data_IF_768992109462
#
_entry.id   IF_768992109462
#
_cell.length_a   1.000
_cell.length_b   1.000
_cell.length_c   1.000
_cell.angle_alpha   90.00
_cell.angle_beta   90.00
_cell.angle_gamma   90.00
#
_symmetry.space_group_name_H-M   'P 1'
#
loop_
_entity.id
_entity.type
_entity.pdbx_description
1 polymer ?
#
# COMPACT_ATOMS: atom_id res chain seq x y z
N UNK A 1 -21.53 -4.21 -41.47
CA UNK A 1 -21.07 -5.01 -40.80
C UNK A 1 -19.64 -4.35 -40.22
N UNK A 2 -19.40 -3.72 -39.43
CA UNK A 2 -18.04 -3.25 -38.90
C UNK A 2 -17.40 -3.98 -37.70
N UNK A 3 -16.69 -4.86 -38.00
CA UNK A 3 -16.33 -5.38 -37.11
C UNK A 3 -15.39 -4.57 -35.92
N UNK A 4 -15.68 -4.37 -34.62
CA UNK A 4 -14.81 -3.52 -33.80
C UNK A 4 -13.80 -4.40 -33.01
N UNK A 5 -13.02 -3.98 -33.64
CA UNK A 5 -11.09 -4.37 -33.50
C UNK A 5 -11.38 -4.32 -31.99
N UNK A 6 -11.12 -5.63 -31.02
CA UNK A 6 -11.20 -5.40 -29.32
C UNK A 6 -8.95 -4.90 -29.96
N UNK A 7 -9.12 -4.26 -29.38
CA UNK A 7 -7.81 -3.23 -28.65
C UNK A 7 -7.61 -4.46 -27.58
N UNK A 8 -6.19 -5.01 -27.96
CA UNK A 8 -5.99 -6.24 -27.31
C UNK A 8 -5.05 -5.38 -26.00
N UNK A 9 -5.60 -5.73 -24.93
CA UNK A 9 -4.82 -4.89 -23.46
C UNK A 9 -3.40 -5.22 -23.58
N UNK A 10 -2.59 -4.07 -23.82
CA UNK A 10 -1.05 -4.24 -23.74
C UNK A 10 -1.35 -4.41 -22.21
N UNK A 11 0.14 -5.96 -22.02
CA UNK A 11 0.13 -5.73 -20.15
C UNK A 11 1.26 -5.08 -19.80
N UNK A 12 0.61 -5.05 -18.72
CA UNK A 12 1.23 -3.65 -17.64
C UNK A 12 3.10 -3.98 -18.09
N UNK A 13 3.58 -2.50 -18.09
CA UNK A 13 4.74 -2.86 -18.42
C UNK A 13 5.02 -2.23 -16.72
N UNK A 14 5.97 -3.05 -15.90
CA UNK A 14 6.82 -3.15 -14.71
C UNK A 14 8.24 -2.67 -14.49
N UNK A 15 8.73 -1.83 -14.30
CA UNK A 15 9.99 -0.81 -14.14
C UNK A 15 11.29 -1.71 -12.89
N UNK A 16 11.85 -1.44 -13.06
CA UNK A 16 12.84 -1.84 -11.92
C UNK A 16 12.37 -0.97 -10.50
N UNK A 17 12.53 -1.88 -9.43
CA UNK A 17 12.30 -1.57 -8.13
C UNK A 17 13.50 -0.61 -7.66
N UNK A 18 13.24 0.73 -6.73
CA UNK A 18 13.89 1.50 -6.19
C UNK A 18 13.08 1.52 -5.16
N UNK A 19 14.16 2.02 -3.99
CA UNK A 19 13.83 2.60 -2.44
C UNK A 19 13.79 3.99 -2.77
N UNK A 20 12.39 4.88 -2.60
CA UNK A 20 11.97 6.05 -1.98
C UNK A 20 12.22 5.57 -0.73
N UNK A 21 12.76 6.53 0.11
CA UNK A 21 13.32 6.83 1.69
C UNK A 21 13.74 5.43 2.17
N UNK A 22 14.77 4.75 1.96
CA UNK A 22 15.78 3.22 1.79
C UNK A 22 15.19 3.12 3.54
N UNK A 23 15.10 2.02 4.21
CA UNK A 23 14.81 1.63 5.48
C UNK A 23 16.32 1.41 5.53
N UNK A 24 16.95 1.43 7.29
CA UNK A 24 18.19 1.03 7.80
C UNK A 24 18.48 -0.85 7.63
N UNK A 25 18.12 -1.01 7.42
CA UNK A 25 18.29 -2.48 6.98
C UNK A 25 17.37 -3.40 6.03
N UNK A 26 17.66 -3.76 4.75
CA UNK A 26 16.74 -4.51 4.09
C UNK A 26 17.57 -5.91 3.54
N UNK A 27 17.05 -7.03 3.47
CA UNK A 27 17.63 -8.28 2.79
C UNK A 27 16.55 -8.80 2.21
N UNK A 28 17.22 -9.35 0.89
CA UNK A 28 16.16 -10.06 -0.26
C UNK A 28 17.00 -11.13 -0.62
N UNK A 29 15.90 -12.53 -0.11
CA UNK A 29 16.41 -13.78 -0.20
C UNK A 29 15.27 -14.58 -1.21
N UNK A 30 15.34 -14.91 -2.79
CA UNK A 30 14.82 -15.24 -3.96
C UNK A 30 13.22 -13.90 -3.84
N UNK A 31 11.93 -14.19 -4.20
CA UNK A 31 10.97 -13.84 -3.79
C UNK A 31 10.53 -12.88 -2.78
N UNK A 32 11.65 -13.43 -0.66
CA UNK A 32 11.53 -13.13 0.35
C UNK A 32 12.09 -11.47 0.25
N UNK A 33 11.84 -10.47 1.18
CA UNK A 33 12.43 -9.46 1.61
C UNK A 33 11.75 -9.28 2.88
N UNK A 34 13.00 -8.91 3.13
CA UNK A 34 13.35 -8.17 4.79
C UNK A 34 13.24 -7.42 5.26
N UNK A 35 12.71 -6.13 5.64
CA UNK A 35 13.09 -5.04 5.96
C UNK A 35 12.55 -4.71 7.37
N UNK A 36 13.93 -3.74 8.50
CA UNK A 36 14.04 -3.20 9.51
C UNK A 36 14.07 -1.89 9.48
N UNK A 37 12.60 -1.33 9.46
CA UNK A 37 12.33 -0.05 9.61
C UNK A 37 12.89 0.97 10.51
N UNK A 38 13.11 2.34 10.41
CA UNK A 38 13.15 3.25 10.99
C UNK A 38 11.90 3.84 11.68
N UNK A 39 12.89 4.73 13.00
CA UNK A 39 11.73 4.99 13.59
C UNK A 39 10.49 6.14 13.41
N UNK A 40 9.97 6.65 13.37
CA UNK A 40 9.04 7.87 13.22
C UNK A 40 8.67 8.04 12.05
N UNK A 41 8.65 6.71 11.22
CA UNK A 41 8.55 6.92 9.39
C UNK A 41 6.83 6.66 9.14
N UNK A 42 6.30 7.48 8.27
CA UNK A 42 4.81 7.24 7.68
C UNK A 42 4.52 8.31 6.41
N UNK A 43 3.53 8.06 6.09
CA UNK A 43 3.09 8.57 5.27
C UNK A 43 1.37 9.59 5.79
N UNK A 44 1.55 10.12 5.87
CA UNK A 44 0.32 10.88 5.91
C UNK A 44 -0.18 12.42 5.86
N UNK A 45 -1.01 13.07 4.89
CA UNK A 45 -0.76 13.95 4.89
C UNK A 45 -1.87 15.01 5.62
N UNK A 46 -1.82 15.90 6.65
CA UNK A 46 -2.72 16.98 7.13
C UNK A 46 -4.27 16.72 7.67
N UNK A 47 -4.61 15.98 7.10
CA UNK A 47 -6.24 15.72 7.52
C UNK A 47 -6.16 15.41 9.37
N UNK A 48 -6.88 16.27 10.44
CA UNK A 48 -7.07 15.60 11.78
C UNK A 48 -5.62 16.46 12.44
N UNK A 49 -4.71 16.15 12.33
CA UNK A 49 -3.65 16.13 12.95
C UNK A 49 -2.56 17.50 12.21
N UNK A 50 -2.88 18.02 11.47
CA UNK A 50 -2.16 19.34 10.38
C UNK A 50 -0.63 18.72 10.29
N UNK A 51 0.04 17.84 10.39
CA UNK A 51 1.31 17.37 10.09
C UNK A 51 1.49 17.05 8.79
N UNK A 52 2.45 17.17 8.46
CA UNK A 52 2.80 15.86 6.87
C UNK A 52 3.78 14.92 6.88
N UNK A 53 3.95 13.91 7.16
CA UNK A 53 4.78 13.05 7.00
C UNK A 53 5.01 12.40 5.68
N UNK A 54 6.13 12.28 5.12
CA UNK A 54 6.10 11.12 3.49
C UNK A 54 7.26 10.66 3.97
N UNK A 55 8.03 10.20 5.09
CA UNK A 55 9.92 9.56 5.37
C UNK A 55 9.23 7.86 5.52
N UNK A 56 8.18 7.35 5.32
CA UNK A 56 7.85 5.90 5.07
C UNK A 56 8.91 5.07 4.44
N UNK A 57 9.24 4.16 4.59
CA UNK A 57 9.86 3.19 3.64
C UNK A 57 8.96 2.72 2.28
N UNK A 58 9.31 3.08 1.60
CA UNK A 58 8.59 2.29 -0.11
C UNK A 58 9.47 1.74 -0.85
N UNK A 59 9.25 0.49 -1.28
CA UNK A 59 10.15 -0.03 -2.50
C UNK A 59 9.10 0.03 -3.40
N UNK A 60 9.48 0.95 -4.74
CA UNK A 60 8.48 1.21 -5.60
C UNK A 60 9.22 0.54 -7.26
N UNK A 61 7.86 0.09 -7.74
CA UNK A 61 8.32 -0.80 -8.82
C UNK A 61 7.11 -0.12 -9.88
N UNK A 62 7.49 1.47 -10.75
CA UNK A 62 7.32 1.75 -11.94
C UNK A 62 6.13 1.06 -12.60
N UNK A 63 4.58 1.13 -12.82
CA UNK A 63 4.04 0.46 -13.61
C UNK A 63 3.17 1.10 -14.49
N UNK A 64 2.83 1.06 -15.44
CA UNK A 64 1.25 1.59 -16.43
C UNK A 64 0.57 1.39 -16.93
N UNK A 65 -0.28 1.95 -17.13
CA UNK A 65 -1.78 1.00 -17.41
C UNK A 65 -2.64 0.35 -16.67
N UNK A 66 -3.26 -0.77 -16.54
CA UNK A 66 -3.80 -1.66 -15.85
C UNK A 66 -2.99 -2.58 -15.21
N UNK A 67 -3.30 -3.02 -13.96
CA UNK A 67 -2.30 -4.16 -13.32
C UNK A 67 -2.94 -4.89 -11.90
N UNK A 68 -3.16 -5.49 -11.54
CA UNK A 68 -3.13 -6.11 -10.48
C UNK A 68 -2.19 -6.61 -9.70
N UNK A 69 -1.28 -6.46 -8.57
CA UNK A 69 -0.65 -6.41 -7.20
C UNK A 69 -1.19 -7.45 -6.51
N UNK A 70 -0.63 -8.30 -5.95
CA UNK A 70 -0.53 -8.82 -4.89
C UNK A 70 0.72 -9.20 -3.85
N UNK A 71 0.35 -8.60 -2.71
CA UNK A 71 1.62 -8.86 -1.47
C UNK A 71 1.21 -9.59 -0.42
N UNK A 72 1.73 -10.37 -0.08
CA UNK A 72 1.89 -11.37 1.50
C UNK A 72 3.42 -10.80 2.35
N UNK A 73 2.28 -10.49 3.56
CA UNK A 73 3.64 -9.81 4.52
C UNK A 73 3.01 -10.35 5.89
N UNK A 74 4.27 -10.64 6.73
CA UNK A 74 4.20 -10.00 7.98
C UNK A 74 4.58 -9.09 8.48
N UNK A 75 4.57 -8.66 10.11
CA UNK A 75 4.95 -8.04 10.44
C UNK A 75 5.11 -8.03 12.34
N UNK A 76 5.99 -7.78 12.50
CA UNK A 76 6.13 -7.65 14.09
C UNK A 76 5.48 -6.15 14.65
N UNK A 77 4.57 -5.83 14.96
CA UNK A 77 3.38 -4.76 15.43
C UNK A 77 3.51 -4.58 16.72
N UNK A 78 4.67 -3.53 17.43
CA UNK A 78 5.24 -3.20 18.97
C UNK A 78 4.26 -1.81 19.36
N UNK A 79 4.23 -1.15 18.27
CA UNK A 79 4.27 0.13 18.95
C UNK A 79 2.70 0.74 18.21
N UNK A 80 2.29 1.68 18.81
CA UNK A 80 0.85 2.38 17.79
C UNK A 80 1.29 3.32 16.91
N UNK A 81 0.37 2.42 15.27
CA UNK A 81 0.87 2.49 14.17
C UNK A 81 1.63 2.36 13.27
N UNK A 82 2.26 1.32 13.81
CA UNK A 82 3.37 0.30 13.38
C UNK A 82 2.46 -0.28 11.95
N UNK A 83 2.89 -0.03 10.56
CA UNK A 83 2.07 -0.89 9.76
C UNK A 83 3.40 -1.24 8.41
N UNK A 84 2.42 -2.31 7.58
CA UNK A 84 2.96 -2.70 6.55
C UNK A 84 1.59 -3.37 5.57
N UNK A 85 2.11 -2.81 4.49
CA UNK A 85 1.26 -3.19 3.02
C UNK A 85 1.63 -2.41 2.03
N UNK A 86 0.56 -2.33 0.57
CA UNK A 86 0.62 -2.18 -0.47
C UNK A 86 0.73 -0.43 -0.30
N UNK A 87 0.92 0.04 -1.58
CA UNK A 87 1.13 1.64 -1.70
C UNK A 87 1.19 2.02 -3.03
N UNK A 88 -0.04 2.24 -3.40
CA UNK A 88 -0.28 3.04 -4.90
C UNK A 88 0.68 4.17 -5.11
N UNK A 89 1.31 4.80 -5.63
CA UNK A 89 1.95 6.35 -5.19
C UNK A 89 2.00 6.80 -6.67
N UNK A 90 2.06 8.18 -6.72
CA UNK A 90 2.13 9.04 -7.77
C UNK A 90 2.46 10.54 -7.34
N UNK A 91 2.79 11.12 -6.54
CA UNK A 91 3.17 11.80 -5.99
C UNK A 91 3.03 12.12 -4.39
N UNK A 92 3.73 13.51 -3.69
CA UNK A 92 3.71 13.55 -2.48
C UNK A 92 2.33 13.88 -2.07
N UNK A 93 1.24 14.21 -2.65
CA UNK A 93 0.14 14.91 -2.92
C UNK A 93 -1.01 13.21 -2.99
N UNK A 94 -0.51 12.47 -4.06
CA UNK A 94 -1.71 11.83 -4.51
C UNK A 94 -0.86 10.39 -4.15
N UNK A 95 -1.54 9.53 -2.94
CA UNK A 95 -0.87 8.18 -2.86
C UNK A 95 -2.15 7.09 -2.07
N UNK A 96 -2.08 5.91 -1.88
CA UNK A 96 -3.20 5.02 -1.37
C UNK A 96 -2.62 4.31 -0.91
N UNK A 97 -2.47 3.86 0.32
CA UNK A 97 -1.34 2.49 1.37
C UNK A 97 -2.74 1.90 1.55
N UNK A 98 -2.40 1.21 1.42
CA UNK A 98 -3.30 -0.40 2.14
C UNK A 98 -2.55 -1.47 2.72
N UNK A 99 -2.78 -2.23 3.91
CA UNK A 99 -2.49 -2.44 5.03
C UNK A 99 -3.04 -3.21 5.89
N UNK A 100 -1.72 -3.19 6.67
CA UNK A 100 -2.44 -3.90 8.74
C UNK A 100 -1.54 -2.59 9.05
N UNK A 101 -2.24 -2.18 10.34
CA UNK A 101 -1.92 -1.10 11.22
C UNK A 101 -2.33 -1.28 12.11
N UNK A 102 -0.97 -1.39 13.21
CA UNK A 102 -1.77 -1.63 14.57
C UNK A 102 -2.23 -0.34 15.50
N UNK A 103 -3.55 0.07 15.85
CA UNK A 103 -3.98 0.90 16.65
C UNK A 103 -4.96 0.19 18.12
N UNK A 104 -5.35 0.60 18.75
CA UNK A 104 -6.13 0.35 19.72
C UNK A 104 -6.30 -1.30 20.26
N UNK A 105 -4.59 -1.14 20.15
CA UNK A 105 -4.11 -2.27 21.20
C UNK A 105 -4.05 -4.02 19.76
N UNK A 106 -4.43 -3.40 18.69
CA UNK A 106 -4.93 -5.03 17.66
C UNK A 106 -4.43 -4.56 16.31
N UNK A 107 -4.02 -5.36 15.70
CA UNK A 107 -3.81 -5.38 14.21
C UNK A 107 -5.23 -4.88 13.56
N UNK A 108 -5.07 -4.00 12.56
CA UNK A 108 -6.44 -3.79 11.90
C UNK A 108 -5.98 -3.53 10.56
N UNK A 109 -6.81 -3.67 9.60
CA UNK A 109 -6.94 -3.77 8.17
C UNK A 109 -7.25 -2.07 7.94
N UNK A 110 -6.37 -1.48 7.39
CA UNK A 110 -6.43 -0.12 6.99
C UNK A 110 -6.18 0.32 5.92
N UNK A 111 -6.59 1.33 5.33
CA UNK A 111 -6.75 2.14 4.07
C UNK A 111 -6.35 3.71 4.24
N UNK A 112 -5.70 4.28 3.93
CA UNK A 112 -5.30 5.70 3.72
C UNK A 112 -5.52 6.25 1.99
N UNK A 113 -5.80 6.64 1.78
CA UNK A 113 -6.23 7.68 0.76
C UNK A 113 -6.22 9.13 0.64
N UNK A 114 -4.62 9.52 0.23
CA UNK A 114 -4.66 11.08 0.01
C UNK A 114 -4.59 11.63 -1.02
N UNK A 115 -5.49 12.76 -1.11
CA UNK A 115 -5.72 13.50 -2.30
C UNK A 115 -5.85 14.93 -2.34
N UNK A 116 -4.98 15.28 -3.00
CA UNK A 116 -4.67 16.84 -2.67
C UNK A 116 -4.20 17.57 -1.44
N UNK A 117 -3.54 16.76 -1.01
CA UNK A 117 -2.45 17.03 0.04
C UNK A 117 -3.12 16.51 1.61
N UNK A 118 -4.87 16.13 1.70
CA UNK A 118 -5.43 15.58 2.74
C UNK A 118 -6.09 14.00 2.48
N UNK A 119 -5.25 13.20 3.68
CA UNK A 119 -5.49 12.09 4.24
C UNK A 119 -7.28 11.53 4.57
N UNK A 120 -7.35 10.72 4.03
CA UNK A 120 -9.00 10.00 4.72
C UNK A 120 -8.18 8.67 5.10
N UNK A 121 -8.62 8.02 6.06
CA UNK A 121 -8.24 7.17 6.34
C UNK A 121 -9.74 5.87 7.19
N UNK A 122 -9.46 5.06 6.70
CA UNK A 122 -10.54 3.83 6.93
C UNK A 122 -9.89 2.88 7.60
N UNK A 123 -10.50 2.30 8.45
CA UNK A 123 -10.01 0.75 9.17
C UNK A 123 -11.15 -0.12 9.56
N UNK A 124 -10.56 -1.21 9.49
CA UNK A 124 -11.99 -2.22 9.68
C UNK A 124 -10.63 -3.64 10.95
N UNK A 125 -11.30 -4.04 12.04
CA UNK A 125 -10.73 -4.99 12.91
C UNK A 125 -10.37 -6.16 12.13
N UNK A 126 -9.07 -6.60 12.19
CA UNK A 126 -8.81 -8.30 11.59
C UNK A 126 -9.29 -9.07 12.55
N UNK A 127 -9.64 -10.01 11.93
CA UNK A 127 -10.33 -11.32 12.48
C UNK A 127 -9.28 -11.34 13.80
N UNK A 128 -10.18 -11.97 14.86
CA UNK A 128 -9.28 -12.14 16.71
C UNK A 128 -8.28 -13.33 16.51
N UNK A 129 -8.59 -14.39 15.47
CA UNK A 129 -7.45 -15.42 15.36
C UNK A 129 -6.38 -14.91 14.59
N UNK A 130 -6.17 -13.76 14.09
CA UNK A 130 -5.27 -13.14 13.21
C UNK A 130 -4.27 -12.65 14.26
N UNK A 131 -3.27 -13.71 15.18
CA UNK A 131 -2.49 -12.90 15.83
C UNK A 131 -1.05 -12.50 14.97
N UNK A 132 -0.36 -11.39 15.80
CA UNK A 132 0.20 -10.20 15.51
C UNK A 132 1.43 -10.74 14.25
N UNK A 133 1.92 -12.03 14.72
CA UNK A 133 2.31 -12.96 13.33
C UNK A 133 1.72 -13.43 12.12
N UNK A 134 0.51 -13.37 12.23
CA UNK A 134 0.12 -13.80 10.77
C UNK A 134 -0.16 -13.15 9.59
N UNK A 135 0.42 -14.45 8.49
CA UNK A 135 0.31 -13.87 7.03
C UNK A 135 -0.78 -12.87 6.81
N UNK A 136 -1.13 -11.60 6.01
CA UNK A 136 -1.59 -11.00 5.27
C UNK A 136 -1.57 -10.78 4.09
N UNK A 137 -2.48 -11.35 3.43
CA UNK A 137 -2.20 -11.34 1.39
C UNK A 137 -3.45 -10.35 1.46
N UNK A 138 -2.81 -9.29 0.57
CA UNK A 138 -3.27 -8.29 -0.38
C UNK A 138 -3.45 -8.14 -1.49
N UNK A 139 -4.30 -7.14 -1.93
CA UNK A 139 -4.17 -7.29 -3.11
C UNK A 139 -4.77 -5.98 -4.17
N UNK A 140 -4.15 -5.49 -4.83
CA UNK A 140 -4.66 -4.17 -5.11
C UNK A 140 -4.88 -4.20 -6.91
N UNK A 141 -5.74 -3.58 -6.92
CA UNK A 141 -6.14 -3.79 -8.54
C UNK A 141 -6.48 -2.27 -9.17
N UNK A 142 -5.67 -1.94 -10.34
CA UNK A 142 -6.29 -0.74 -11.08
C UNK A 142 -7.18 -1.15 -12.11
N UNK A 143 -8.06 -0.52 -12.06
CA UNK A 143 -8.59 -0.71 -13.41
C UNK A 143 -9.14 0.76 -13.86
N UNK A 144 -8.92 1.60 -15.18
CA UNK A 144 -8.75 2.29 -15.71
C UNK A 144 -8.60 3.49 -14.98
N UNK A 145 -9.26 4.58 -14.13
CA UNK A 145 -9.28 5.15 -12.96
C UNK A 145 -9.77 5.01 -11.93
N UNK A 146 -10.17 3.71 -11.66
CA UNK A 146 -10.41 2.87 -10.65
C UNK A 146 -9.29 2.50 -9.36
N UNK A 147 -9.12 2.16 -8.45
CA UNK A 147 -8.14 1.73 -7.43
C UNK A 147 -9.17 0.16 -6.17
N UNK A 148 -9.27 -1.17 -7.04
CA UNK A 148 -9.71 -1.97 -5.73
C UNK A 148 -8.70 -2.52 -4.81
N UNK A 149 -8.92 -2.46 -3.64
CA UNK A 149 -8.08 -3.46 -2.79
C UNK A 149 -9.05 -4.32 -1.96
N UNK A 150 -8.40 -5.32 -1.40
CA UNK A 150 -8.79 -6.76 -1.21
C UNK A 150 -8.12 -7.46 -0.45
N UNK A 151 -8.42 -7.42 0.97
CA UNK A 151 -7.78 -8.28 1.98
C UNK A 151 -8.03 -9.76 2.13
N UNK A 152 -7.05 -11.17 2.04
CA UNK A 152 -7.77 -11.90 1.73
C UNK A 152 -8.97 -12.51 0.48
N UNK A 153 -10.05 -12.93 1.21
CA UNK A 153 -10.68 -12.96 0.48
C UNK A 153 -12.10 -11.56 0.68
N UNK A 154 -11.92 -10.90 1.12
CA UNK A 154 -12.92 -9.67 1.78
C UNK A 154 -12.40 -8.68 0.73
N UNK A 155 -13.50 -8.25 0.01
CA UNK A 155 -13.69 -6.90 -0.63
C UNK A 155 -13.79 -5.47 0.13
N UNK A 156 -12.60 -4.90 0.43
CA UNK A 156 -12.67 -3.56 1.24
C UNK A 156 -13.00 -1.81 0.82
N UNK A 157 -12.52 -1.90 -0.04
CA UNK A 157 -12.76 -0.21 -0.50
C UNK A 157 -12.37 -0.25 -2.03
N UNK A 158 -13.17 0.39 -2.95
CA UNK A 158 -13.39 0.86 -4.14
C UNK A 158 -12.76 2.35 -3.78
N UNK A 159 -11.87 3.06 -4.60
CA UNK A 159 -10.88 4.27 -4.97
C UNK A 159 -10.89 4.81 -5.84
N UNK A 160 -11.44 5.98 -6.86
CA UNK A 160 -11.78 6.26 -7.78
C UNK A 160 -10.57 7.08 -7.98
N UNK A 161 -9.22 7.56 -8.77
CA UNK A 161 -8.39 8.58 -9.37
C UNK A 161 -7.99 8.50 -10.67
N UNK A 162 -8.02 9.70 -11.12
CA UNK A 162 -7.20 9.38 -12.39
C UNK A 162 -5.75 9.06 -12.92
N UNK A 163 -4.75 8.95 -11.72
CA UNK A 163 -3.33 9.53 -11.99
C UNK A 163 -2.65 8.56 -11.38
N UNK A 164 -3.27 6.85 -11.39
CA UNK A 164 -2.31 6.19 -10.56
C UNK A 164 -1.14 5.75 -11.39
N UNK A 165 0.19 6.01 -11.26
CA UNK A 165 1.03 5.19 -12.23
C UNK A 165 2.33 4.48 -11.34
N UNK A 166 2.42 4.34 -10.10
CA UNK A 166 3.26 3.82 -9.53
C UNK A 166 2.88 2.52 -7.99
N UNK A 167 2.97 1.30 -8.45
CA UNK A 167 2.97 0.36 -7.00
C UNK A 167 4.02 0.04 -6.11
N UNK A 168 3.57 -0.32 -5.46
CA UNK A 168 4.61 -0.18 -3.95
C UNK A 168 4.59 -1.07 -2.92
N UNK A 169 5.39 -1.76 -2.46
CA UNK A 169 5.17 -2.67 -1.25
C UNK A 169 6.22 -1.92 -0.43
N UNK A 170 5.34 -2.22 1.00
CA UNK A 170 5.93 -2.00 2.50
C UNK A 170 6.11 -0.38 2.81
N UNK A 171 5.67 -0.65 3.93
CA UNK A 171 6.02 0.49 4.62
C UNK A 171 6.05 -0.46 6.07
N UNK A 172 6.70 0.31 6.85
CA UNK A 172 6.22 0.17 8.39
C UNK A 172 6.68 1.42 9.37
N UNK A 173 5.63 1.85 9.94
CA UNK A 173 6.10 2.90 10.89
C UNK A 173 6.25 2.36 12.34
N UNK A 174 7.07 2.81 13.01
CA UNK A 174 7.38 2.84 14.74
C UNK A 174 6.99 4.38 15.38
N UNK A 175 6.37 4.10 15.98
CA UNK A 175 5.84 5.62 16.97
C UNK A 175 6.86 5.90 18.11
#
# INVERSE_FOLDING_TARGET
MSGAGSEGATAPRIGEPHWRNPPPFFERRGDALTVRTGEKTDFWNRTFYGFKNGNGHLLAHPVRGDFSAVAEFTADYRNLYDQAGIMVFVDDRIWLKAGTEFTDGAPHFSVVATREDQSDWSMMPLPRDAGPARAVTMRVTRHGEAIRVQAANENVLAVRNRYWSVLSLIQAAAA
#
